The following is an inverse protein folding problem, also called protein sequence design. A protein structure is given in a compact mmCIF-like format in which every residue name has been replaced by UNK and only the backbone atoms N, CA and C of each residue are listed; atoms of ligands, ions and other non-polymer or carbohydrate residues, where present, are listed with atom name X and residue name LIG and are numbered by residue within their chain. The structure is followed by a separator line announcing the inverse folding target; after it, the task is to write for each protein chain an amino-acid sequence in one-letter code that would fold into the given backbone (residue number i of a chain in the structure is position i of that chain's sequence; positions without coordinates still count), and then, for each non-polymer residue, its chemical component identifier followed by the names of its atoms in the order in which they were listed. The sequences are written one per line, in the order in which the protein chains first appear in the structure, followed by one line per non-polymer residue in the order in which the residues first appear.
data_IF_714195943913
#
_entry.id   IF_714195943913
#
_cell.length_a   1.000
_cell.length_b   1.000
_cell.length_c   1.000
_cell.angle_alpha   90.00
_cell.angle_beta   90.00
_cell.angle_gamma   90.00
#
_symmetry.space_group_name_H-M   'P 1'
#
loop_
_entity.id
_entity.type
_entity.pdbx_description
1 polymer ?
#
# COMPACT_ATOMS: atom_id res chain seq x y z
N UNK A 1 0.56 -18.18 15.15
CA UNK A 1 0.07 -17.41 14.51
C UNK A 1 -1.06 -17.30 13.34
N UNK A 2 -0.89 -18.00 12.71
CA UNK A 2 -1.56 -17.96 11.41
C UNK A 2 -2.98 -19.27 11.70
N UNK A 3 -2.93 -19.53 13.10
CA UNK A 3 -4.12 -20.46 13.59
C UNK A 3 -5.32 -19.44 13.90
N UNK A 4 -4.80 -18.21 14.20
CA UNK A 4 -5.85 -17.27 14.52
C UNK A 4 -6.39 -16.40 13.10
N UNK A 5 -5.40 -16.40 12.61
CA UNK A 5 -6.20 -15.03 11.27
C UNK A 5 -4.92 -15.67 10.26
N UNK A 6 -5.62 -15.21 8.75
CA UNK A 6 -5.11 -15.86 7.72
C UNK A 6 -4.21 -13.93 7.41
N UNK A 7 -4.07 -12.76 7.66
CA UNK A 7 -3.69 -11.82 7.47
C UNK A 7 -2.52 -11.61 8.03
N UNK A 8 -1.97 -11.75 8.60
CA UNK A 8 -0.88 -11.47 9.92
C UNK A 8 0.12 -12.22 9.78
N UNK A 9 1.51 -11.18 9.19
CA UNK A 9 2.74 -11.82 8.41
C UNK A 9 3.75 -11.02 9.62
N UNK A 10 4.38 -12.37 10.31
CA UNK A 10 5.43 -11.60 11.11
C UNK A 10 6.28 -11.02 10.66
N UNK A 11 7.23 -10.11 11.06
CA UNK A 11 8.66 -10.26 10.82
C UNK A 11 9.58 -11.20 11.51
N UNK A 12 10.02 -11.66 10.94
CA UNK A 12 10.99 -13.14 10.80
C UNK A 12 12.35 -12.18 10.89
N UNK A 13 12.94 -12.46 11.65
CA UNK A 13 14.33 -11.96 12.03
C UNK A 13 15.46 -12.99 10.83
N UNK A 14 15.03 -13.91 10.95
CA UNK A 14 16.16 -14.82 9.73
C UNK A 14 16.04 -14.40 8.33
N UNK A 15 15.06 -13.60 8.09
CA UNK A 15 15.27 -12.86 6.49
C UNK A 15 16.39 -11.41 6.96
N UNK A 16 17.36 -11.33 6.23
CA UNK A 16 18.03 -10.30 6.19
C UNK A 16 17.36 -9.07 5.97
N UNK A 17 16.56 -8.57 5.17
CA UNK A 17 15.58 -7.81 4.69
C UNK A 17 14.90 -7.32 5.90
N UNK A 18 13.94 -8.14 7.00
CA UNK A 18 13.89 -8.58 8.00
C UNK A 18 14.75 -7.61 9.07
N UNK A 19 15.56 -8.16 9.06
CA UNK A 19 16.51 -7.84 10.51
C UNK A 19 16.99 -6.57 9.80
N UNK A 20 17.48 -5.93 8.38
CA UNK A 20 17.42 -4.68 8.45
C UNK A 20 16.88 -3.44 8.89
N UNK A 21 15.23 -3.85 8.41
CA UNK A 21 13.84 -3.15 8.83
C UNK A 21 14.34 -3.02 10.59
N UNK A 22 14.24 -3.32 11.41
CA UNK A 22 14.44 -3.85 12.64
C UNK A 22 15.55 -2.82 13.08
N UNK A 23 16.60 -3.21 12.52
CA UNK A 23 17.58 -1.96 12.84
C UNK A 23 17.52 -0.40 12.15
N UNK A 24 17.13 -0.57 10.86
CA UNK A 24 16.51 0.96 10.42
C UNK A 24 15.42 1.65 11.73
N UNK A 25 14.28 0.72 11.46
CA UNK A 25 13.42 1.67 11.95
C UNK A 25 13.51 1.99 13.23
N UNK A 26 14.54 1.95 14.56
CA UNK A 26 14.81 2.53 15.41
C UNK A 26 15.61 3.89 15.27
N UNK A 27 16.67 3.61 14.47
CA UNK A 27 17.30 5.00 13.68
C UNK A 27 16.82 5.88 13.18
N UNK A 28 15.46 5.48 12.58
CA UNK A 28 14.43 6.78 12.04
C UNK A 28 13.97 6.91 13.14
N UNK A 29 13.44 6.49 14.19
CA UNK A 29 13.01 7.40 15.19
C UNK A 29 13.94 8.05 15.67
N UNK A 30 15.01 7.84 16.11
CA UNK A 30 16.10 8.41 16.84
C UNK A 30 16.21 10.27 15.98
N UNK A 31 16.40 9.53 14.54
CA UNK A 31 16.29 10.95 13.68
C UNK A 31 15.21 11.64 13.36
N UNK A 32 14.53 10.88 13.64
CA UNK A 32 13.05 11.98 13.91
C UNK A 32 12.89 12.56 14.76
N UNK A 33 13.09 12.04 16.15
CA UNK A 33 12.96 12.80 17.14
C UNK A 33 14.38 14.17 17.45
N UNK A 34 15.25 13.47 16.83
CA UNK A 34 16.07 14.75 16.88
C UNK A 34 16.27 15.79 16.00
N UNK A 35 15.63 15.45 14.49
CA UNK A 35 15.19 16.75 13.93
C UNK A 35 13.94 17.26 14.52
N UNK A 36 12.97 17.17 14.90
CA UNK A 36 11.93 17.29 15.86
C UNK A 36 12.26 18.53 17.04
N UNK A 37 13.26 18.01 17.76
CA UNK A 37 14.15 18.37 18.76
C UNK A 37 14.44 19.43 18.34
N UNK A 38 15.43 20.21 17.00
CA UNK A 38 16.53 20.98 15.99
C UNK A 38 15.64 22.04 15.72
N UNK A 39 14.63 21.57 14.82
CA UNK A 39 13.72 22.47 14.52
C UNK A 39 12.37 22.98 14.96
N UNK A 40 12.23 22.79 16.15
CA UNK A 40 10.84 23.20 17.09
C UNK A 40 9.64 22.75 16.11
N UNK A 41 9.73 21.69 15.89
CA UNK A 41 8.18 20.95 14.94
C UNK A 41 7.10 20.53 15.75
N UNK A 42 6.15 20.93 15.73
CA UNK A 42 4.48 21.26 16.51
C UNK A 42 4.18 20.05 17.20
N UNK A 43 4.54 18.91 16.21
CA UNK A 43 4.18 17.25 16.74
C UNK A 43 5.30 17.15 18.41
N UNK A 44 6.20 17.37 18.68
CA UNK A 44 6.90 17.34 19.74
C UNK A 44 7.99 15.70 19.31
N UNK A 45 8.79 15.64 20.06
CA UNK A 45 10.15 14.61 19.22
C UNK A 45 9.16 13.10 19.53
N UNK A 46 8.20 13.12 20.26
CA UNK A 46 7.90 11.51 20.29
C UNK A 46 7.08 11.25 19.75
N UNK A 47 6.27 11.96 19.18
CA UNK A 47 5.24 12.22 18.72
C UNK A 47 5.92 11.89 16.89
N UNK A 48 7.29 12.76 16.54
CA UNK A 48 7.81 12.92 15.20
C UNK A 48 8.26 11.45 15.21
N UNK A 49 9.43 11.15 16.20
CA UNK A 49 9.92 9.50 16.10
C UNK A 49 8.11 8.23 15.78
N UNK A 50 7.69 8.06 16.42
CA UNK A 50 6.42 7.21 16.37
C UNK A 50 5.81 7.09 14.56
N UNK A 51 5.40 8.59 14.20
CA UNK A 51 5.27 8.92 12.96
C UNK A 51 6.13 8.44 11.90
N UNK A 52 7.27 8.71 11.97
CA UNK A 52 8.07 9.06 11.03
C UNK A 52 8.52 7.69 10.78
N UNK A 53 8.52 6.39 11.43
CA UNK A 53 9.14 5.26 11.88
C UNK A 53 7.74 4.59 10.84
N UNK A 54 6.44 4.58 11.73
CA UNK A 54 5.08 4.05 11.05
C UNK A 54 4.85 4.79 9.73
N UNK A 55 5.17 5.62 9.39
CA UNK A 55 5.11 5.80 7.67
C UNK A 55 5.73 5.02 6.81
N UNK A 56 7.09 5.09 7.54
CA UNK A 56 8.26 3.85 6.37
C UNK A 56 8.25 3.31 6.60
N UNK A 57 7.31 2.12 8.24
CA UNK A 57 6.97 0.78 7.97
C UNK A 57 6.05 0.34 7.27
N UNK A 58 4.90 1.53 7.13
CA UNK A 58 3.61 0.84 6.65
C UNK A 58 4.08 1.09 5.06
N UNK A 59 4.90 1.82 4.27
CA UNK A 59 5.04 2.04 3.37
C UNK A 59 6.28 0.69 2.59
N UNK A 60 7.23 0.25 3.91
CA UNK A 60 7.63 -0.94 2.98
C UNK A 60 7.05 -2.03 3.53
N UNK A 61 5.82 -2.25 4.40
CA UNK A 61 5.19 -3.31 4.10
C UNK A 61 4.29 -3.50 2.88
N UNK A 62 3.91 -2.13 2.63
CA UNK A 62 2.85 -2.15 1.25
C UNK A 62 3.87 -2.90 0.09
N UNK A 63 4.94 -1.93 -0.23
CA UNK A 63 5.96 -2.09 -1.10
C UNK A 63 6.18 -3.82 -1.16
N UNK A 64 6.04 -4.71 -0.07
CA UNK A 64 6.46 -5.55 -0.11
C UNK A 64 5.66 -6.81 -0.87
N UNK A 65 4.36 -6.39 -0.74
CA UNK A 65 3.01 -6.96 -1.13
C UNK A 65 2.71 -6.18 -2.36
N UNK A 66 3.43 -5.27 -2.65
CA UNK A 66 3.05 -4.52 -4.45
C UNK A 66 4.05 -5.32 -5.07
N UNK A 67 5.44 -4.85 -4.66
CA UNK A 67 6.53 -5.61 -5.96
C UNK A 67 7.25 -6.97 -4.80
N UNK A 68 6.96 -7.98 -4.75
CA UNK A 68 7.33 -9.24 -3.63
C UNK A 68 8.65 -9.89 -4.30
N UNK A 69 8.90 -9.49 -5.38
CA UNK A 69 10.20 -10.04 -6.09
C UNK A 69 11.38 -9.10 -5.79
N UNK A 70 11.34 -7.85 -5.16
CA UNK A 70 12.07 -6.70 -5.39
C UNK A 70 11.71 -6.46 -3.71
N UNK A 71 12.89 -6.72 -2.97
CA UNK A 71 12.98 -6.36 -1.81
C UNK A 71 13.82 -4.76 -1.60
N UNK A 72 14.73 -4.53 -2.84
CA UNK A 72 15.11 -2.81 -2.60
C UNK A 72 14.15 -1.76 -2.95
N UNK A 73 12.78 -3.00 -3.58
CA UNK A 73 11.35 -1.69 -3.74
C UNK A 73 11.42 -1.41 -2.34
N UNK A 74 10.88 -1.83 -1.71
CA UNK A 74 10.58 -1.76 -0.12
C UNK A 74 11.41 -0.40 0.79
N UNK A 75 12.39 -0.75 0.47
CA UNK A 75 13.38 0.21 1.17
C UNK A 75 13.36 1.83 0.70
N UNK A 76 13.42 1.76 -0.84
CA UNK A 76 13.30 3.19 -1.68
C UNK A 76 12.19 3.62 -1.15
N UNK A 77 10.86 3.10 -1.09
CA UNK A 77 9.54 3.11 -0.41
C UNK A 77 9.32 3.83 0.87
N UNK A 78 9.90 3.13 2.03
CA UNK A 78 10.80 3.24 3.23
C UNK A 78 10.80 4.72 3.53
N UNK A 79 12.17 4.93 2.69
CA UNK A 79 12.87 6.43 2.85
C UNK A 79 12.45 7.66 2.29
N UNK A 80 11.42 7.29 1.32
CA UNK A 80 10.87 8.28 0.71
C UNK A 80 9.58 8.93 1.60
N UNK A 81 9.14 7.69 1.64
CA UNK A 81 8.12 8.16 3.32
C UNK A 81 8.22 8.89 3.98
N UNK A 82 9.45 8.58 4.85
CA UNK A 82 10.34 9.22 5.90
C UNK A 82 10.66 10.33 6.02
N UNK A 83 11.22 10.38 4.37
CA UNK A 83 11.83 12.05 4.29
C UNK A 83 10.26 12.75 3.99
N UNK A 84 9.52 12.04 3.40
CA UNK A 84 8.15 13.23 3.62
C UNK A 84 7.44 13.37 4.64
N UNK A 85 7.14 12.29 5.71
CA UNK A 85 6.85 12.81 6.68
C UNK A 85 7.65 13.44 7.79
N UNK A 86 9.04 13.69 7.42
CA UNK A 86 9.34 14.67 8.69
C UNK A 86 9.51 16.37 7.96
N UNK A 87 9.90 15.98 6.40
CA UNK A 87 9.55 17.12 5.75
C UNK A 87 8.47 17.75 5.30
N UNK A 88 7.05 17.35 5.37
CA UNK A 88 5.42 17.44 5.47
C UNK A 88 4.85 17.38 6.45
N UNK A 89 5.30 16.60 7.65
CA UNK A 89 5.15 16.73 9.01
C UNK A 89 3.56 15.99 9.24
N UNK A 90 2.85 15.53 8.25
CA UNK A 90 1.44 14.82 8.30
C UNK A 90 1.36 13.65 7.14
N UNK A 91 1.08 12.35 8.13
CA UNK A 91 0.68 11.35 7.17
C UNK A 91 -0.51 10.29 7.21
N UNK A 92 -1.00 10.38 6.02
CA UNK A 92 -2.39 9.25 6.53
C UNK A 92 -2.19 7.94 6.81
N UNK A 93 -1.32 7.59 7.78
CA UNK A 93 -1.07 6.01 7.92
C UNK A 93 -1.91 5.42 7.67
N UNK A 94 -2.99 5.58 8.13
CA UNK A 94 -4.21 5.55 8.55
C UNK A 94 -4.70 4.42 7.01
N UNK A 95 -4.74 5.50 6.12
CA UNK A 95 -4.99 5.24 4.28
C UNK A 95 -3.51 3.96 3.99
N UNK A 96 -2.73 4.13 4.13
CA UNK A 96 -1.62 3.17 3.93
C UNK A 96 -2.12 2.13 4.49
N UNK A 97 -2.44 1.34 5.89
CA UNK A 97 -2.46 0.24 6.51
C UNK A 97 -4.07 -0.10 5.92
N UNK A 98 -5.15 0.64 5.28
CA UNK A 98 -6.06 0.02 4.46
C UNK A 98 -5.87 -0.46 3.25
N UNK A 99 -5.04 0.32 2.71
CA UNK A 99 -4.37 0.01 1.35
C UNK A 99 -3.43 -1.45 1.63
N UNK A 100 -2.71 -2.02 2.29
CA UNK A 100 -1.95 -2.88 3.16
C UNK A 100 -3.09 -3.81 2.89
N UNK A 101 -4.14 -3.80 3.78
CA UNK A 101 -5.00 -4.75 3.91
C UNK A 101 -5.26 -6.00 2.70
N UNK A 102 -6.12 -4.01 2.16
CA UNK A 102 -6.79 -4.16 0.48
C UNK A 102 -5.80 -5.10 -0.47
N UNK A 103 -4.34 -4.53 -0.37
CA UNK A 103 -3.91 -5.20 -1.65
C UNK A 103 -3.41 -6.65 -0.98
N UNK A 104 -3.13 -6.96 0.09
CA UNK A 104 -3.34 -8.71 0.86
C UNK A 104 -4.39 -9.16 0.62
N UNK A 105 -5.73 -8.73 1.11
CA UNK A 105 -7.02 -9.39 0.28
C UNK A 105 -6.32 -9.77 -1.25
N UNK A 106 -6.15 -9.38 -1.69
CA UNK A 106 -6.20 -9.93 -3.54
C UNK A 106 -5.09 -10.60 -3.58
N UNK A 107 -3.88 -10.45 -2.96
CA UNK A 107 -2.55 -11.17 -3.29
C UNK A 107 -2.57 -12.26 -2.98
N UNK A 108 -2.93 -12.73 -1.43
CA UNK A 108 -2.74 -13.77 -0.90
C UNK A 108 -1.65 -13.81 -0.44
N UNK A 109 -0.66 -13.13 -0.50
CA UNK A 109 0.41 -13.68 0.00
C UNK A 109 1.21 -14.34 1.31
N UNK A 110 -0.05 -14.42 2.06
CA UNK A 110 0.13 -15.57 3.34
C UNK A 110 0.12 -17.53 2.78
N UNK A 111 -0.62 -17.15 1.69
CA UNK A 111 -1.44 -18.38 1.10
C UNK A 111 -2.83 -19.25 1.54
N UNK A 112 -3.31 -19.34 2.67
CA UNK A 112 -4.32 -19.42 3.14
C UNK A 112 -5.40 -18.40 2.51
N UNK A 113 -6.39 -19.56 2.54
CA UNK A 113 -7.78 -18.72 2.24
C UNK A 113 -8.05 -17.99 3.62
N UNK A 114 -8.32 -16.54 3.23
CA UNK A 114 -9.55 -16.04 4.45
C UNK A 114 -10.53 -16.70 5.01
N UNK A 115 -10.19 -16.13 6.51
CA UNK A 115 -10.91 -16.83 7.46
C UNK A 115 -12.26 -15.87 7.28
N UNK A 116 -14.19 -16.37 7.98
CA UNK A 116 -14.63 -15.51 8.00
C UNK A 116 -14.40 -14.10 8.78
N UNK A 117 -13.70 -14.31 9.93
CA UNK A 117 -13.72 -13.09 10.64
C UNK A 117 -12.13 -12.20 10.32
N UNK A 118 -11.58 -12.42 9.63
CA UNK A 118 -10.49 -11.79 8.69
C UNK A 118 -11.34 -10.70 7.67
N UNK A 119 -11.91 -11.38 6.77
CA UNK A 119 -12.92 -10.90 6.47
C UNK A 119 -13.90 -9.63 6.61
N UNK A 120 -14.08 -10.01 8.30
CA UNK A 120 -15.26 -9.18 8.92
C UNK A 120 -14.20 -7.83 9.07
N UNK A 121 -12.94 -8.27 10.23
CA UNK A 121 -12.28 -7.22 10.49
C UNK A 121 -11.70 -6.25 9.46
N UNK A 122 -11.61 -6.89 7.84
CA UNK A 122 -11.06 -5.43 7.25
C UNK A 122 -12.17 -5.14 6.60
N UNK A 123 -13.49 -5.46 6.32
CA UNK A 123 -14.80 -4.69 5.71
C UNK A 123 -15.11 -3.77 7.12
N UNK A 124 -15.11 -4.00 8.13
CA UNK A 124 -15.42 -3.04 9.00
C UNK A 124 -14.48 -2.12 9.36
N UNK A 125 -12.66 -1.90 9.24
CA UNK A 125 -12.04 -1.45 9.42
C UNK A 125 -11.77 -0.86 7.75
N UNK A 126 -12.41 -0.99 6.86
CA UNK A 126 -12.34 -0.22 5.64
C UNK A 126 -13.68 0.75 6.09
N UNK A 127 -14.92 0.18 6.44
CA UNK A 127 -15.88 1.06 6.93
C UNK A 127 -15.64 2.26 7.79
N UNK A 128 -14.67 1.66 8.74
CA UNK A 128 -14.66 2.59 9.89
C UNK A 128 -13.77 3.75 9.47
N UNK A 129 -12.87 3.60 8.60
CA UNK A 129 -11.67 4.25 8.06
C UNK A 129 -12.27 5.37 7.28
N UNK A 130 -13.32 4.54 6.37
CA UNK A 130 -14.21 5.53 5.05
C UNK A 130 -14.77 6.46 5.95
N UNK A 131 -15.64 6.30 7.16
CA UNK A 131 -16.65 7.15 7.64
C UNK A 131 -15.77 8.05 8.67
N UNK A 132 -14.55 7.37 9.59
CA UNK A 132 -13.79 8.47 10.31
C UNK A 132 -13.47 9.39 9.65
N UNK A 133 -12.74 9.53 7.91
CA UNK A 133 -11.86 10.38 7.65
C UNK A 133 -12.88 10.75 6.33
N UNK A 134 -14.26 10.46 6.10
CA UNK A 134 -15.00 10.99 5.43
C UNK A 134 -14.27 10.67 3.99
N UNK A 135 -14.08 9.84 3.46
CA UNK A 135 -13.27 9.55 2.06
C UNK A 135 -14.37 8.10 1.73
N UNK A 136 -15.59 8.24 1.14
CA UNK A 136 -16.51 7.15 0.71
C UNK A 136 -16.16 6.44 -0.66
N UNK A 137 -14.85 6.94 -2.00
CA UNK A 137 -14.30 6.53 -2.70
C UNK A 137 -13.51 5.43 -1.71
N UNK A 138 -12.73 5.62 -0.62
CA UNK A 138 -12.24 4.21 0.28
C UNK A 138 -13.05 2.96 -0.24
N UNK A 139 -14.35 2.86 -0.16
CA UNK A 139 -14.97 1.94 0.29
C UNK A 139 -15.59 1.59 -1.16
N UNK A 140 -15.41 2.05 -2.47
CA UNK A 140 -15.42 1.75 -3.70
C UNK A 140 -13.97 1.23 -4.02
N UNK A 141 -12.48 1.43 -3.57
CA UNK A 141 -11.82 0.62 -3.96
C UNK A 141 -11.90 -0.99 -3.17
N UNK A 142 -12.26 -0.73 -1.64
CA UNK A 142 -12.64 -1.85 -0.82
C UNK A 142 -13.32 -2.81 -1.47
N UNK A 143 -14.44 -2.38 -2.14
CA UNK A 143 -15.98 -3.49 -3.21
C UNK A 143 -15.07 -3.93 -4.24
N UNK A 144 -14.32 -3.09 -4.92
CA UNK A 144 -13.54 -3.92 -6.37
C UNK A 144 -12.34 -4.41 -5.69
N UNK A 145 -11.70 -4.71 -4.43
CA UNK A 145 -10.95 -5.46 -4.20
C UNK A 145 -11.59 -6.72 -3.74
N UNK A 146 -12.55 -6.74 -3.01
CA UNK A 146 -13.16 -8.25 -2.80
C UNK A 146 -13.68 -9.00 -3.72
N UNK A 147 -14.75 -7.79 -4.57
CA UNK A 147 -14.86 -8.61 -5.91
C UNK A 147 -13.63 -9.05 -6.79
N UNK A 148 -12.71 -8.34 -6.81
CA UNK A 148 -11.27 -9.05 -7.21
C UNK A 148 -11.01 -10.73 -6.23
N UNK A 149 -11.10 -10.64 -5.34
CA UNK A 149 -10.97 -11.38 -4.54
C UNK A 149 -12.29 -13.07 -4.66
N UNK A 150 -13.05 -12.29 -4.99
CA UNK A 150 -14.28 -13.21 -5.09
C UNK A 150 -14.30 -14.11 -6.65
N UNK A 151 -13.75 -13.20 -7.93
CA UNK A 151 -13.65 -13.97 -9.13
C UNK A 151 -12.49 -14.20 -9.59
N UNK A 152 -10.79 -13.83 -8.72
CA UNK A 152 -9.41 -14.48 -8.87
C UNK A 152 -9.49 -16.19 -8.78
N UNK A 153 -8.50 -16.32 -9.30
CA UNK A 153 -8.07 -18.46 -8.82
C UNK A 153 -8.24 -18.21 -7.02
N UNK A 154 -8.97 -19.43 -7.24
CA UNK A 154 -9.62 -20.08 -5.86
C UNK A 154 -10.45 -19.02 -5.05
N UNK A 155 -11.54 -18.65 -6.03
CA UNK A 155 -12.51 -17.60 -5.52
C UNK A 155 -13.11 -17.75 -3.92
N UNK A 156 -13.46 -16.68 -3.46
CA UNK A 156 -14.44 -16.64 -1.95
C UNK A 156 -15.65 -15.85 -2.14
N UNK A 157 -16.42 -16.56 -2.80
CA UNK A 157 -18.03 -16.49 -3.22
C UNK A 157 -18.66 -15.09 -1.81
N UNK A 158 -18.47 -15.67 -0.85
CA UNK A 158 -18.84 -14.49 0.25
C UNK A 158 -18.05 -13.16 0.21
N UNK A 159 -17.25 -12.98 -0.23
CA UNK A 159 -16.83 -11.96 -0.28
C UNK A 159 -17.45 -10.58 -1.62
N UNK A 160 -18.22 -11.22 -2.69
CA UNK A 160 -19.48 -10.11 -3.39
C UNK A 160 -20.35 -10.06 -2.26
N UNK A 161 -20.57 -9.92 -1.00
CA UNK A 161 -21.63 -10.16 0.17
C UNK A 161 -20.65 -8.66 0.90
N UNK A 162 -19.61 -8.58 1.52
CA UNK A 162 -18.69 -7.85 1.40
C UNK A 162 -18.46 -6.58 0.38
N UNK A 163 -18.49 -6.83 -0.59
CA UNK A 163 -18.35 -5.55 -2.03
C UNK A 163 -19.54 -5.23 -1.68
N UNK A 164 -20.91 -5.79 -1.82
CA UNK A 164 -22.16 -5.27 -1.63
C UNK A 164 -22.28 -4.39 -0.33
N UNK A 165 -22.42 -4.84 0.52
CA UNK A 165 -21.59 -3.83 2.17
C UNK A 165 -20.71 -2.58 1.72
N UNK A 166 -20.11 -2.66 1.02
CA UNK A 166 -18.96 -1.57 0.87
C UNK A 166 -19.43 -0.38 0.23
N UNK A 167 -20.48 -0.87 -1.26
CA UNK A 167 -21.23 -0.26 -1.73
C UNK A 167 -22.82 0.55 -1.31
N UNK A 168 -22.87 -0.20 -0.40
CA UNK A 168 -24.31 0.37 0.15
C UNK A 168 -23.92 1.27 1.25
N UNK A 169 -22.95 1.23 2.28
CA UNK A 169 -22.60 1.93 2.99
C UNK A 169 -21.82 3.23 2.09
N UNK A 170 -20.63 3.23 0.94
CA UNK A 170 -20.94 4.07 -0.26
C UNK A 170 -22.09 5.15 -0.45
N UNK A 171 -23.04 4.58 -1.16
CA UNK A 171 -24.14 5.18 -1.35
C UNK A 171 -24.74 6.08 -0.35
N UNK A 172 -24.71 4.97 1.11
CA UNK A 172 -25.27 5.84 2.42
C UNK A 172 -24.30 7.14 2.43
N UNK A 173 -23.49 7.17 2.56
CA UNK A 173 -22.13 8.37 2.53
C UNK A 173 -22.65 9.32 2.16
N UNK A 174 -22.85 9.03 0.44
CA UNK A 174 -23.53 10.20 -0.23
C UNK A 174 -24.70 11.13 -0.30
N UNK A 175 -25.48 10.15 0.17
CA UNK A 175 -26.70 10.81 0.71
C UNK A 175 -26.95 12.12 1.88
N UNK A 176 -25.39 11.93 2.15
CA UNK A 176 -25.06 12.50 3.65
C UNK A 176 -24.05 14.01 3.18
N UNK A 177 -24.44 14.78 2.29
CA UNK A 177 -23.56 15.65 1.67
C UNK A 177 -21.96 15.34 1.26
N UNK A 178 -21.19 14.43 1.48
CA UNK A 178 -20.29 13.82 1.36
C UNK A 178 -19.50 14.33 0.02
N UNK A 179 -18.04 15.18 -0.13
CA UNK A 179 -17.64 15.42 -1.22
C UNK A 179 -17.20 14.04 -1.54
N UNK A 180 -17.05 14.17 -3.47
CA UNK A 180 -15.85 13.23 -3.59
C UNK A 180 -14.51 13.09 -3.98
N UNK A 181 -14.78 14.50 -4.65
CA UNK A 181 -13.28 14.84 -5.69
C UNK A 181 -12.95 16.21 -4.61
N UNK A 182 -11.68 16.27 -3.98
CA UNK A 182 -11.18 17.28 -3.87
C UNK A 182 -11.14 19.04 -4.56
N UNK A 183 -11.71 20.38 -4.27
CA UNK A 183 -11.75 21.52 -5.14
C UNK A 183 -10.49 21.79 -5.60
N UNK A 184 -9.46 21.41 -4.48
CA UNK A 184 -8.15 21.86 -4.77
C UNK A 184 -7.27 21.47 -5.76
N UNK A 185 -7.74 20.30 -6.85
CA UNK A 185 -7.16 19.73 -7.99
C UNK A 185 -6.76 20.12 -9.10
N UNK A 186 -5.66 19.98 -9.28
CA UNK A 186 -5.02 21.08 -10.78
C UNK A 186 -5.43 20.13 -11.63
N UNK A 187 -4.83 20.80 -12.95
CA UNK A 187 -4.41 19.92 -14.21
C UNK A 187 -3.50 19.05 -14.33
N UNK A 188 -2.37 19.30 -12.79
CA UNK A 188 -0.91 18.19 -13.10
C UNK A 188 -1.47 17.23 -12.18
N UNK A 189 -2.36 17.20 -11.74
CA UNK A 189 -2.58 16.34 -10.73
C UNK A 189 -3.03 14.97 -11.86
N UNK A 190 -4.15 15.63 -12.81
CA UNK A 190 -4.93 14.30 -13.48
C UNK A 190 -3.82 14.37 -14.80
N UNK A 191 -2.38 14.80 -15.00
CA UNK A 191 -1.36 14.46 -15.96
C UNK A 191 -0.66 13.01 -15.26
N UNK A 192 -0.62 13.44 -13.59
CA UNK A 192 0.12 12.43 -13.17
C UNK A 192 -0.78 11.13 -12.87
N UNK A 193 -1.74 10.95 -12.81
CA UNK A 193 -2.75 10.14 -12.72
C UNK A 193 -2.60 9.18 -13.43
N UNK A 194 -2.98 9.71 -14.55
CA UNK A 194 -3.04 9.42 -16.56
C UNK A 194 -1.29 8.70 -16.48
N UNK A 195 -0.61 9.64 -16.31
CA UNK A 195 0.96 8.92 -16.33
C UNK A 195 1.32 7.69 -15.14
N UNK A 196 0.98 7.69 -14.21
CA UNK A 196 0.99 6.71 -13.17
C UNK A 196 0.32 5.35 -13.81
N UNK A 197 -0.91 5.78 -13.82
CA UNK A 197 -1.73 4.81 -14.74
C UNK A 197 -0.84 4.06 -15.43
N UNK A 198 -0.25 4.78 -17.12
CA UNK A 198 0.52 4.13 -17.63
C UNK A 198 1.73 3.37 -17.20
N UNK A 199 1.93 3.45 -16.54
CA UNK A 199 3.44 3.19 -15.39
C UNK A 199 2.98 1.87 -14.82
N UNK A 200 1.84 1.66 -14.18
CA UNK A 200 1.11 0.51 -13.50
C UNK A 200 0.72 -0.33 -14.45
N UNK A 201 -0.16 -0.10 -15.77
CA UNK A 201 -0.48 -0.99 -16.64
C UNK A 201 1.16 -1.83 -17.36
N UNK A 202 1.90 -1.02 -17.51
CA UNK A 202 3.05 -1.36 -18.24
C UNK A 202 4.08 -2.46 -17.60
N UNK A 203 3.82 -2.12 -15.91
CA UNK A 203 4.49 -2.80 -15.09
C UNK A 203 3.45 -4.17 -14.98
N UNK A 204 2.37 -4.03 -15.00
CA UNK A 204 1.60 -5.26 -15.05
C UNK A 204 1.73 -6.49 -16.26
N UNK A 205 1.40 -5.71 -17.41
CA UNK A 205 1.27 -6.31 -18.53
C UNK A 205 2.86 -7.17 -18.84
N UNK A 206 4.10 -6.20 -18.15
CA UNK A 206 5.40 -6.75 -19.10
C UNK A 206 6.19 -7.95 -17.67
N UNK A 207 5.69 -7.87 -16.15
CA UNK A 207 5.88 -8.72 -15.26
C UNK A 207 6.05 -10.43 -15.65
N UNK A 208 6.86 -10.61 -15.38
CA UNK A 208 7.19 -12.09 -15.35
C UNK A 208 6.50 -12.92 -14.22
N UNK A 209 6.60 -14.05 -14.69
CA UNK A 209 5.56 -14.97 -13.27
C UNK A 209 6.84 -14.48 -12.00
N UNK A 210 5.76 -14.13 -10.96
CA UNK A 210 6.67 -14.25 -9.46
C UNK A 210 7.62 -15.22 -9.06
N UNK A 211 8.46 -14.98 -8.59
CA UNK A 211 9.21 -16.11 -8.07
C UNK A 211 9.43 -16.17 -6.56
N UNK A 212 8.54 -15.12 -6.14
CA UNK A 212 8.31 -15.29 -4.20
C UNK A 212 7.47 -15.90 -4.22
N UNK A 213 7.45 -16.93 -3.03
CA UNK A 213 6.59 -18.03 -2.67
C UNK A 213 5.25 -17.10 -1.23
N UNK A 214 4.32 -18.44 -0.80
CA UNK A 214 3.79 -17.87 -0.42
C UNK A 214 4.09 -17.87 1.38
N UNK A 215 3.85 -17.63 2.56
CA UNK A 215 4.47 -17.32 3.41
C UNK A 215 4.34 -18.53 4.16
N UNK A 216 3.27 -19.68 3.72
CA UNK A 216 2.73 -20.64 4.81
C UNK A 216 2.44 -21.94 3.91
N UNK A 217 2.81 -21.72 2.30
CA UNK A 217 2.52 -22.93 1.68
C UNK A 217 3.47 -23.19 0.65
N UNK A 218 4.13 -24.05 0.05
CA UNK A 218 5.44 -23.93 -1.07
C UNK A 218 4.75 -23.32 -2.55
N UNK A 219 3.48 -22.78 -2.58
CA UNK A 219 2.90 -22.46 -3.83
C UNK A 219 3.77 -21.09 -3.98
N UNK A 220 4.22 -20.99 -5.43
CA UNK A 220 4.32 -19.15 -6.08
C UNK A 220 2.87 -18.55 -5.97
N UNK A 221 3.53 -17.03 -5.75
CA UNK A 221 2.32 -15.98 -5.97
C UNK A 221 1.98 -16.10 -7.40
N UNK A 222 0.43 -16.17 -7.35
CA UNK A 222 -0.37 -16.29 -8.50
C UNK A 222 -0.21 -14.79 -9.09
N UNK A 223 0.92 -14.75 -10.70
CA UNK A 223 0.59 -13.35 -11.39
C UNK A 223 -0.37 -12.59 -11.53
N UNK A 224 -1.39 -13.30 -11.67
CA UNK A 224 -2.66 -12.40 -11.62
C UNK A 224 -3.44 -11.55 -10.63
N UNK A 225 -2.86 -12.24 -9.53
CA UNK A 225 -3.31 -12.11 -7.86
C UNK A 225 -2.35 -10.73 -7.68
N UNK A 226 -0.81 -10.74 -8.15
CA UNK A 226 -0.23 -9.50 -7.38
C UNK A 226 -0.17 -8.56 -8.44
N UNK A 227 -0.62 -8.74 -9.85
CA UNK A 227 -0.87 -7.41 -10.82
C UNK A 227 -2.13 -7.17 -9.96
N UNK A 228 -2.91 -7.55 -10.23
CA UNK A 228 -4.44 -6.67 -9.51
C UNK A 228 -3.82 -6.38 -7.82
N UNK A 229 -3.58 -6.67 -6.69
CA UNK A 229 -2.91 -6.33 -5.90
C UNK A 229 -2.02 -4.94 -6.21
N UNK A 230 -1.17 -4.92 -7.35
CA UNK A 230 -0.87 -3.79 -8.02
C UNK A 230 -1.62 -2.78 -8.26
N UNK A 231 -2.42 -3.19 -9.00
CA UNK A 231 -4.10 -1.80 -9.26
C UNK A 231 -4.55 -1.35 -8.20
N UNK A 232 -4.86 -2.68 -7.38
CA UNK A 232 -5.63 -2.23 -5.87
C UNK A 232 -4.91 -0.98 -5.18
N UNK A 233 -3.30 -1.20 -5.36
CA UNK A 233 -2.61 -0.30 -4.39
C UNK A 233 -2.61 1.26 -5.08
N UNK A 234 -2.27 0.99 -6.55
CA UNK A 234 -2.37 2.32 -7.30
C UNK A 234 -3.90 2.85 -6.95
N UNK A 235 -5.06 2.28 -7.02
CA UNK A 235 -6.45 3.43 -6.92
C UNK A 235 -6.64 3.58 -5.58
N UNK A 236 -5.96 2.96 -4.63
CA UNK A 236 -5.89 3.21 -2.80
C UNK A 236 -4.91 4.71 -3.10
N UNK A 237 -3.91 4.91 -3.80
CA UNK A 237 -2.95 6.27 -4.24
C UNK A 237 -4.12 7.17 -4.75
N UNK A 238 -4.94 6.59 -5.86
CA UNK A 238 -5.21 7.75 -7.21
C UNK A 238 -6.59 8.28 -6.12
N UNK A 239 -7.44 7.66 -5.16
CA UNK A 239 -8.09 7.68 -4.17
C UNK A 239 -7.97 8.77 -3.02
N UNK A 240 -6.87 8.45 -1.91
CA UNK A 240 -6.18 9.53 -1.50
C UNK A 240 -6.59 10.82 -2.30
N UNK A 241 -5.40 11.16 -3.50
CA UNK A 241 -5.34 12.33 -4.25
C UNK A 241 -6.48 13.06 -4.56
N UNK A 242 -7.57 11.64 -4.98
CA UNK A 242 -8.94 12.64 -5.27
C UNK A 242 -10.13 13.06 -4.10
N UNK A 243 -9.31 12.78 -3.11
CA UNK A 243 -10.88 12.97 -1.58
C UNK A 243 -9.60 14.12 -0.89
N UNK A 244 -7.93 14.14 -1.08
CA UNK A 244 -7.68 14.79 -0.06
C UNK A 244 -7.09 15.78 -0.63
N UNK A 245 -6.76 15.79 -1.89
CA UNK A 245 -6.25 16.98 -2.70
C UNK A 245 -4.88 16.74 -3.15
N UNK A 246 -3.81 18.12 -3.79
CA UNK A 246 -3.29 17.59 -4.06
C UNK A 246 -2.21 18.00 -3.42
N UNK A 247 -2.21 18.04 -2.18
CA UNK A 247 -1.20 17.73 -0.77
C UNK A 247 -0.89 16.41 -0.73
N UNK A 248 -1.89 15.43 -1.19
CA UNK A 248 -2.22 14.00 -0.92
C UNK A 248 -0.63 13.32 -1.82
N UNK A 249 0.41 14.16 -2.74
CA UNK A 249 1.23 13.41 -3.14
C UNK A 249 2.20 13.51 -2.01
N UNK A 250 2.26 14.16 -1.43
CA UNK A 250 3.45 14.30 -0.33
C UNK A 250 3.47 13.88 1.03
N UNK A 251 2.17 13.65 1.38
CA UNK A 251 1.04 13.46 2.66
C UNK A 251 0.87 12.14 2.58
N UNK A 252 0.82 11.35 1.98
CA UNK A 252 0.31 9.91 1.85
C UNK A 252 1.39 8.80 1.69
N UNK A 253 2.02 7.88 1.94
CA UNK A 253 2.97 7.22 2.41
C UNK A 253 2.68 6.31 0.88
N UNK A 254 1.78 5.64 0.36
CA UNK A 254 1.06 5.24 -0.63
C UNK A 254 1.82 5.28 -2.30
N UNK A 255 1.85 7.12 -2.20
CA UNK A 255 2.99 7.59 -3.17
C UNK A 255 4.33 6.93 -3.68
N UNK A 256 4.71 7.39 -2.46
CA UNK A 256 6.11 6.84 -1.93
C UNK A 256 5.94 5.08 -2.67
N UNK A 257 5.20 4.20 -2.35
CA UNK A 257 4.93 2.93 -2.52
C UNK A 257 5.41 3.31 -4.31
N UNK A 258 3.90 3.65 -4.60
CA UNK A 258 4.29 3.89 -6.17
C UNK A 258 5.39 4.15 -7.16
N UNK A 259 6.19 5.19 -6.47
CA UNK A 259 7.30 5.65 -7.29
C UNK A 259 8.76 4.86 -7.18
N UNK A 260 8.80 3.76 -6.09
CA UNK A 260 9.96 2.98 -5.65
C UNK A 260 9.40 1.42 -6.32
N UNK A 261 7.74 1.74 -6.53
CA UNK A 261 7.78 0.23 -7.49
C UNK A 261 7.97 0.37 -8.94
N UNK A 262 7.83 1.72 -9.32
CA UNK A 262 8.07 2.35 -10.90
C UNK A 262 9.39 2.52 -11.10
N UNK A 263 10.47 3.22 -9.80
CA UNK A 263 11.98 3.23 -10.10
C UNK A 263 12.50 1.47 -10.30
N UNK A 264 12.01 0.52 -9.33
CA UNK A 264 12.39 -0.70 -9.89
C UNK A 264 12.05 -1.60 -11.29
N UNK A 265 10.85 -1.04 -11.71
CA UNK A 265 10.53 -1.56 -12.80
C UNK A 265 11.61 -1.26 -13.73
N UNK A 266 12.05 0.15 -13.70
CA UNK A 266 12.97 0.98 -14.75
C UNK A 266 14.07 0.75 -14.55
N UNK A 267 14.97 0.44 -13.14
CA UNK A 267 16.15 -0.51 -12.63
C UNK A 267 16.19 -1.81 -13.86
N UNK A 268 14.99 -2.80 -13.47
CA UNK A 268 15.13 -3.96 -14.35
C UNK A 268 15.26 -3.87 -15.95
N UNK A 269 14.50 -3.10 -16.34
CA UNK A 269 14.61 -2.68 -17.94
C UNK A 269 15.69 -2.64 -18.43
N UNK A 270 16.75 -1.37 -17.55
CA UNK A 270 17.72 -0.68 -18.02
C UNK A 270 19.33 -1.78 -17.58
N UNK A 271 18.72 -2.79 -16.91
CA UNK A 271 19.68 -4.01 -16.28
C UNK A 271 19.78 -5.19 -17.30
N UNK A 272 18.17 -5.15 -17.79
CA UNK A 272 18.36 -6.38 -18.60
C UNK A 272 18.58 -6.02 -20.57
N UNK A 273 19.05 -4.65 -20.15
CA UNK A 273 19.05 -4.10 -21.89
C UNK A 273 21.02 -5.52 -21.92
N UNK A 274 20.57 -5.86 -22.97
CA UNK A 274 22.11 -6.47 -23.47
C UNK A 274 22.95 -6.13 -23.95
N UNK A 275 23.36 -4.70 -23.26
CA UNK A 275 24.80 -3.94 -23.25
C UNK A 275 25.21 -4.31 -21.78
N UNK A 276 24.86 -4.47 -21.02
CA UNK A 276 25.43 -4.73 -19.31
C UNK A 276 25.52 -5.78 -18.60
N UNK A 277 26.49 -7.04 -19.49
CA UNK A 277 26.51 -7.83 -18.77
C UNK A 277 27.61 -7.54 -17.78
N UNK A 278 26.97 -7.27 -16.81
CA UNK A 278 28.08 -7.91 -15.27
C UNK A 278 28.38 -8.76 -15.30
N UNK A 279 29.70 -8.75 -15.49
CA UNK A 279 30.69 -10.09 -14.91
C UNK A 279 30.53 -10.22 -13.69
N UNK A 280 30.13 -11.60 -13.47
CA UNK A 280 30.03 -11.69 -11.95
C UNK A 280 31.53 -11.88 -11.27
#
# INVERSE_FOLDING_TARGET
MYRFTSIARPIDPAYLTNRALLMVLPLLMLLSAGLASLYDIDKGPVAAAFSGALAAFAAWALTRELAPDYSGAAFVALSLAWIANVAFGATSVLLVFVALLIVRLVNRSTGPRWRPLDTLGVLGFCIWSAVSTQQPLLLVVAAVAFSLDATLKEPLRRHYFAAAVCVSVFIWMLLGDVRLIAADLVAWDWVLIAASAGGIILVAATSPEPVSYCDTSPDRLDRARVNAGLVMGWLAAVQALLTDGSAAWLETPIWACMIAVLVSFADRIVNRWPGNTRVG
#
